data_IF_379599390173
#
_entry.id   IF_379599390173
#
_cell.length_a   1.000
_cell.length_b   1.000
_cell.length_c   1.000
_cell.angle_alpha   90.00
_cell.angle_beta   90.00
_cell.angle_gamma   90.00
#
_symmetry.space_group_name_H-M   'P 1'
#
loop_
_entity.id
_entity.type
_entity.pdbx_description
1 polymer ?
#
# COMPACT_ATOMS: atom_id res chain seq x y z
N UNK A 1 5.83 17.08 -13.32
CA UNK A 1 4.43 17.41 -12.13
C UNK A 1 4.88 17.18 -10.99
N UNK A 2 4.46 18.11 -9.83
CA UNK A 2 4.88 17.58 -8.84
C UNK A 2 4.49 15.58 -8.06
N UNK A 3 5.54 15.17 -7.72
CA UNK A 3 4.44 13.94 -7.13
C UNK A 3 3.85 14.32 -5.37
N UNK A 4 2.64 13.69 -5.69
CA UNK A 4 1.57 13.35 -4.81
C UNK A 4 2.01 12.09 -3.72
N UNK A 5 2.35 12.83 -2.67
CA UNK A 5 2.54 11.81 -1.23
C UNK A 5 1.09 11.88 -0.86
N UNK A 6 0.99 9.92 -0.52
CA UNK A 6 -0.04 9.49 0.01
C UNK A 6 0.39 8.56 1.05
N UNK A 7 -0.47 8.56 1.97
CA UNK A 7 -0.66 7.67 3.48
C UNK A 7 -1.53 6.84 3.36
N UNK A 8 -1.65 5.58 3.47
CA UNK A 8 -2.84 4.59 3.50
C UNK A 8 -2.82 3.72 5.35
N UNK A 9 -4.18 4.45 5.49
CA UNK A 9 -4.56 3.89 6.58
C UNK A 9 -5.74 2.79 6.40
N UNK A 10 -5.12 1.78 6.75
CA UNK A 10 -5.90 0.56 6.98
C UNK A 10 -5.46 -0.60 5.68
N UNK A 11 -4.55 -1.31 5.51
CA UNK A 11 -4.24 -2.24 4.50
C UNK A 11 -4.27 -3.41 4.61
N UNK A 12 -5.77 -3.01 4.60
CA UNK A 12 -6.85 -4.94 4.19
C UNK A 12 -6.33 -5.28 2.92
N UNK A 13 -7.59 -5.68 2.13
CA UNK A 13 -7.77 -5.84 0.83
C UNK A 13 -7.45 -4.72 -0.03
N UNK A 14 -8.99 -3.91 0.16
CA UNK A 14 -8.31 -1.84 -0.49
C UNK A 14 -7.17 -1.71 -0.38
N UNK A 15 -6.63 -1.60 0.99
CA UNK A 15 -5.63 -0.76 0.79
C UNK A 15 -4.41 -1.68 0.21
N UNK A 16 -3.84 -2.88 0.14
CA UNK A 16 -2.94 -3.70 -0.78
C UNK A 16 -3.14 -3.38 -2.08
N UNK A 17 -4.44 -3.40 -2.77
CA UNK A 17 -5.11 -3.26 -4.82
C UNK A 17 -4.41 -1.66 -4.24
N UNK A 18 -4.73 -0.86 -3.69
CA UNK A 18 -4.74 0.37 -3.89
C UNK A 18 -3.06 0.70 -3.69
N UNK A 19 -1.96 0.53 -2.84
CA UNK A 19 -1.05 0.30 -3.10
C UNK A 19 -0.40 -0.21 -4.18
N UNK A 20 -1.01 -1.44 -4.87
CA UNK A 20 -0.48 -1.82 -5.97
C UNK A 20 -0.45 -1.31 -7.29
N UNK A 21 -1.55 -0.38 -7.52
CA UNK A 21 -1.75 0.60 -8.04
C UNK A 21 -0.85 1.77 -8.54
N UNK A 22 -1.16 2.19 -7.29
CA UNK A 22 0.12 3.03 -6.38
C UNK A 22 1.10 3.18 -7.40
N UNK A 23 2.03 2.13 -7.23
CA UNK A 23 3.25 1.66 -8.07
C UNK A 23 3.68 1.76 -9.07
N UNK A 24 2.60 1.90 -10.11
CA UNK A 24 2.34 2.07 -11.19
C UNK A 24 2.44 3.15 -11.70
N UNK A 25 2.13 4.14 -11.03
CA UNK A 25 1.88 5.36 -10.57
C UNK A 25 3.45 6.40 -10.89
N UNK A 26 3.64 6.97 -11.92
CA UNK A 26 4.83 7.84 -11.98
C UNK A 26 4.72 8.85 -10.54
N UNK A 27 3.52 9.40 -10.49
CA UNK A 27 2.94 10.85 -9.87
C UNK A 27 2.76 10.68 -8.21
N UNK A 28 2.98 9.35 -8.05
CA UNK A 28 2.30 9.35 -6.65
C UNK A 28 3.46 8.48 -6.29
N UNK A 29 3.88 8.72 -4.37
CA UNK A 29 4.45 7.95 -3.42
C UNK A 29 3.79 7.93 -2.21
N UNK A 30 4.04 6.82 -2.37
CA UNK A 30 3.32 6.04 -1.11
C UNK A 30 4.66 6.26 0.19
N UNK A 31 3.94 7.29 1.24
CA UNK A 31 5.20 7.75 2.41
C UNK A 31 4.93 6.87 3.74
N UNK A 32 3.39 6.22 4.01
CA UNK A 32 3.30 5.82 5.16
C UNK A 32 2.42 5.08 4.66
N UNK A 33 2.26 3.79 5.69
CA UNK A 33 0.94 2.70 5.88
C UNK A 33 1.33 2.83 7.37
N UNK A 34 -0.59 2.69 7.54
CA UNK A 34 -1.11 1.94 9.21
C UNK A 34 -1.93 1.36 9.08
N UNK A 35 -1.73 0.60 10.09
CA UNK A 35 -2.42 -1.04 10.28
C UNK A 35 -2.35 -1.36 11.76
N UNK A 36 -3.67 -2.08 12.32
CA UNK A 36 -3.45 -2.69 13.60
C UNK A 36 -2.23 -3.92 13.97
N UNK A 37 -2.17 -4.48 12.52
CA UNK A 37 -1.35 -6.14 12.47
C UNK A 37 0.34 -5.36 12.37
N UNK A 38 0.94 -6.42 12.50
CA UNK A 38 2.39 -6.48 12.52
C UNK A 38 2.97 -6.15 11.04
N UNK A 39 4.27 -5.70 10.65
CA UNK A 39 4.54 -5.28 9.58
C UNK A 39 5.24 -6.34 8.69
N UNK A 40 5.40 -7.61 9.24
CA UNK A 40 5.91 -8.98 8.39
C UNK A 40 4.97 -9.51 7.51
N UNK A 41 3.95 -9.40 8.50
CA UNK A 41 2.28 -9.94 8.48
C UNK A 41 2.27 -9.27 6.86
N UNK A 42 2.02 -7.45 6.76
CA UNK A 42 1.44 -6.79 5.69
C UNK A 42 2.35 -6.96 4.77
N UNK A 43 3.75 -7.49 5.31
CA UNK A 43 4.35 -7.41 4.19
C UNK A 43 4.17 -8.85 3.32
N UNK A 44 4.12 -10.10 4.14
CA UNK A 44 3.21 -11.30 3.71
C UNK A 44 1.75 -11.21 2.61
N UNK A 45 0.89 -10.42 3.57
CA UNK A 45 -0.34 -10.36 2.94
C UNK A 45 -0.32 -9.37 1.33
N UNK A 46 1.07 -8.82 1.19
CA UNK A 46 1.01 -7.86 0.20
C UNK A 46 2.31 -8.67 -0.85
N UNK A 47 2.81 -9.64 -0.26
CA UNK A 47 3.59 -10.75 -1.62
C UNK A 47 2.46 -11.36 -1.85
N UNK A 48 1.68 -12.21 -1.01
CA UNK A 48 0.67 -13.25 -1.47
C UNK A 48 -0.42 -12.91 -1.44
N UNK A 49 -1.47 -12.91 -2.51
CA UNK A 49 -2.77 -12.45 -2.50
C UNK A 49 -3.23 -13.73 -3.16
N UNK A 50 -4.51 -14.71 -2.85
CA UNK A 50 -4.83 -15.58 -2.92
C UNK A 50 -5.71 -15.47 -4.39
N UNK A 51 -6.32 -14.56 -4.68
CA UNK A 51 -6.70 -13.79 -5.77
C UNK A 51 -6.18 -13.04 -6.72
#
# INVERSE_FOLDING_TARGET
>A
MATIKVGINGFGRIGRLVFRAAMKQENIEVVGINDLIDVEYMAYMLKYDSV
#
